data_IF_326153932703
#
_entry.id   IF_326153932703
#
_cell.length_a   1.000
_cell.length_b   1.000
_cell.length_c   1.000
_cell.angle_alpha   90.00
_cell.angle_beta   90.00
_cell.angle_gamma   90.00
#
_symmetry.space_group_name_H-M   'P 1'
#
loop_
_entity.id
_entity.type
_entity.pdbx_description
1 polymer ?
#
# COMPACT_ATOMS: atom_id res chain seq x y z
N UNK A 1 -51.25 -70.48 9.82
CA UNK A 1 -51.32 -69.53 10.86
C UNK A 1 -50.50 -67.94 10.34
N UNK A 2 -51.17 -66.94 10.06
CA UNK A 2 -49.18 -66.16 9.69
C UNK A 2 -48.25 -65.98 8.82
N UNK A 3 -48.62 -65.03 7.63
CA UNK A 3 -47.32 -64.89 7.18
C UNK A 3 -47.34 -63.79 7.61
N UNK A 4 -45.95 -63.04 7.02
CA UNK A 4 -45.47 -61.20 6.78
C UNK A 4 -44.16 -61.31 5.77
N UNK A 5 -44.57 -61.12 4.58
CA UNK A 5 -43.54 -60.83 3.50
C UNK A 5 -43.29 -58.73 4.16
N UNK A 6 -42.06 -58.47 4.10
CA UNK A 6 -41.64 -56.76 4.40
C UNK A 6 -42.55 -56.23 3.32
N UNK A 7 -42.60 -54.95 3.84
CA UNK A 7 -43.62 -54.28 3.35
C UNK A 7 -42.74 -53.21 2.53
N UNK A 8 -43.40 -52.84 1.14
CA UNK A 8 -42.96 -51.80 -0.41
C UNK A 8 -42.80 -50.54 0.41
N UNK A 9 -41.81 -49.46 0.29
CA UNK A 9 -41.73 -48.09 0.36
C UNK A 9 -42.61 -47.39 -0.76
N UNK A 10 -43.59 -47.02 -0.06
CA UNK A 10 -44.49 -45.84 -0.92
C UNK A 10 -43.75 -44.33 -0.48
N UNK A 11 -43.42 -43.88 -1.87
CA UNK A 11 -42.45 -42.43 -2.03
C UNK A 11 -44.14 -41.90 -2.20
N UNK A 12 -44.64 -40.81 -0.99
CA UNK A 12 -45.63 -40.05 -0.92
C UNK A 12 -45.16 -38.81 -0.68
N UNK A 13 -45.55 -37.48 -1.65
CA UNK A 13 -44.99 -36.60 -1.69
C UNK A 13 -44.90 -35.73 -0.90
N UNK A 14 -44.02 -34.74 -0.89
CA UNK A 14 -43.92 -33.52 -0.51
C UNK A 14 -43.68 -32.55 -2.00
N UNK A 15 -44.66 -31.46 -1.38
CA UNK A 15 -45.06 -30.04 -2.34
C UNK A 15 -43.95 -29.20 -2.75
N UNK A 16 -43.67 -28.72 -4.40
CA UNK A 16 -42.70 -28.25 -4.77
C UNK A 16 -43.08 -26.83 -3.96
N UNK A 17 -42.07 -26.23 -4.02
CA UNK A 17 -41.45 -24.83 -3.17
C UNK A 17 -41.70 -23.85 -4.21
N UNK A 18 -42.97 -23.19 -4.55
CA UNK A 18 -42.69 -22.41 -5.80
C UNK A 18 -42.39 -21.34 -5.70
N UNK A 19 -41.15 -20.80 -6.18
CA UNK A 19 -40.47 -19.60 -5.91
C UNK A 19 -41.07 -18.16 -6.77
N UNK A 20 -42.03 -17.45 -5.60
CA UNK A 20 -42.87 -16.09 -6.39
C UNK A 20 -41.83 -15.46 -6.46
N UNK A 21 -41.14 -15.23 -7.42
CA UNK A 21 -40.49 -13.70 -7.91
C UNK A 21 -41.20 -12.56 -7.69
N UNK A 22 -41.58 -11.87 -6.85
CA UNK A 22 -42.04 -10.26 -6.43
C UNK A 22 -41.51 -9.71 -7.68
N UNK A 23 -42.47 -9.37 -8.83
CA UNK A 23 -41.69 -8.29 -9.53
C UNK A 23 -41.93 -7.30 -9.08
N UNK A 24 -41.41 -6.22 -8.68
CA UNK A 24 -41.69 -4.69 -8.51
C UNK A 24 -42.58 -3.96 -8.73
N UNK A 25 -43.34 -3.48 -8.18
CA UNK A 25 -44.45 -2.92 -8.61
C UNK A 25 -44.41 -1.53 -9.58
N UNK A 26 -45.18 -1.86 -11.05
CA UNK A 26 -44.56 -0.69 -11.77
C UNK A 26 -44.52 0.42 -11.46
N UNK A 27 -45.42 1.10 -10.54
CA UNK A 27 -44.97 2.66 -9.84
C UNK A 27 -43.71 2.82 -9.42
N UNK A 28 -42.92 1.81 -8.86
CA UNK A 28 -41.61 2.00 -8.23
C UNK A 28 -40.66 2.20 -9.83
N UNK A 29 -40.68 1.42 -10.59
CA UNK A 29 -39.76 1.63 -11.86
C UNK A 29 -40.17 3.18 -12.40
N UNK A 30 -41.50 3.88 -12.56
CA UNK A 30 -41.80 5.13 -13.22
C UNK A 30 -41.03 6.18 -11.97
N UNK A 31 -40.40 5.71 -10.50
CA UNK A 31 -40.03 7.00 -9.49
C UNK A 31 -38.92 6.91 -9.92
N UNK A 32 -38.22 5.42 -9.89
CA UNK A 32 -36.59 5.76 -10.55
C UNK A 32 -36.29 5.84 -12.13
N UNK A 33 -36.98 6.11 -13.04
CA UNK A 33 -36.96 6.46 -14.60
C UNK A 33 -37.12 7.76 -14.20
N UNK A 34 -38.07 8.69 -13.69
CA UNK A 34 -38.01 9.94 -13.44
C UNK A 34 -37.03 10.69 -12.70
N UNK A 35 -36.37 10.19 -11.66
CA UNK A 35 -35.19 10.64 -10.68
C UNK A 35 -33.92 10.37 -11.50
N UNK A 36 -33.80 9.54 -12.31
CA UNK A 36 -32.70 9.96 -13.44
C UNK A 36 -32.71 11.05 -14.88
N UNK A 37 -34.12 10.94 -15.14
CA UNK A 37 -34.42 12.51 -16.34
C UNK A 37 -34.02 13.65 -15.12
N UNK A 38 -34.74 13.99 -14.25
CA UNK A 38 -33.98 14.76 -13.19
C UNK A 38 -32.61 15.51 -13.23
N UNK A 39 -31.70 14.46 -13.01
CA UNK A 39 -30.51 14.55 -12.48
C UNK A 39 -29.41 14.46 -13.74
N UNK A 40 -30.25 14.25 -14.97
CA UNK A 40 -29.39 14.67 -16.35
C UNK A 40 -29.78 15.85 -17.06
N UNK A 41 -31.12 16.77 -16.56
CA UNK A 41 -31.80 17.72 -17.13
C UNK A 41 -30.92 18.91 -15.85
N UNK A 42 -30.49 18.77 -15.11
CA UNK A 42 -30.27 19.73 -14.27
C UNK A 42 -28.75 19.64 -14.26
N UNK A 43 -27.55 18.58 -15.06
CA UNK A 43 -26.28 18.49 -15.58
C UNK A 43 -26.15 19.30 -16.73
N UNK A 44 -27.08 19.37 -17.21
CA UNK A 44 -26.68 20.32 -18.92
C UNK A 44 -27.52 21.93 -18.51
N UNK A 45 -27.69 22.17 -17.23
CA UNK A 45 -28.32 23.56 -17.50
C UNK A 45 -26.95 24.29 -16.74
N UNK A 46 -25.84 23.63 -16.34
CA UNK A 46 -24.67 24.22 -15.63
C UNK A 46 -23.53 24.46 -16.95
N UNK A 47 -23.66 23.99 -17.98
CA UNK A 47 -22.79 24.30 -18.84
C UNK A 47 -23.01 25.46 -19.95
N UNK A 48 -24.10 25.96 -19.96
CA UNK A 48 -24.36 26.85 -20.66
C UNK A 48 -24.32 28.64 -20.34
N UNK A 49 -23.97 29.17 -19.08
CA UNK A 49 -23.70 30.40 -18.50
C UNK A 49 -22.28 30.96 -17.90
N UNK A 50 -21.39 30.79 -18.88
CA UNK A 50 -20.65 31.87 -19.08
C UNK A 50 -19.86 32.19 -20.16
N UNK A 51 -20.43 33.27 -20.75
CA UNK A 51 -19.95 34.27 -21.75
C UNK A 51 -20.59 35.51 -21.43
N UNK A 52 -19.47 36.34 -20.66
CA UNK A 52 -20.39 37.72 -20.27
C UNK A 52 -18.75 38.41 -20.82
N UNK A 53 -18.54 39.33 -21.53
CA UNK A 53 -17.45 39.72 -22.34
C UNK A 53 -17.00 40.83 -20.79
N UNK A 54 -15.66 41.17 -20.67
CA UNK A 54 -15.23 42.28 -19.77
C UNK A 54 -14.20 43.28 -20.89
N UNK A 55 -14.84 43.90 -21.10
CA UNK A 55 -14.28 45.23 -22.32
C UNK A 55 -13.17 45.82 -21.13
N UNK A 56 -11.68 46.11 -21.77
CA UNK A 56 -11.27 47.05 -21.07
C UNK A 56 -10.03 46.62 -20.44
N UNK A 57 -8.75 46.73 -21.09
CA UNK A 57 -7.21 46.36 -20.37
C UNK A 57 -6.57 46.48 -21.52
N UNK A 58 -5.82 47.78 -21.58
CA UNK A 58 -4.89 48.05 -22.69
C UNK A 58 -3.12 47.43 -22.70
N UNK A 59 -2.62 46.42 -23.62
CA UNK A 59 -1.99 45.59 -23.55
C UNK A 59 -0.68 47.34 -23.97
N UNK A 60 0.65 46.81 -22.99
CA UNK A 60 0.99 47.60 -23.58
C UNK A 60 1.91 46.69 -25.20
N UNK A 61 2.61 47.08 -25.64
CA UNK A 61 3.36 46.74 -27.17
C UNK A 61 4.20 46.13 -26.62
N UNK A 62 4.42 44.57 -26.68
CA UNK A 62 5.60 43.69 -26.20
C UNK A 62 6.50 43.42 -27.48
N UNK A 63 7.33 44.47 -27.77
CA UNK A 63 8.59 44.43 -28.82
C UNK A 63 9.35 42.52 -28.50
N UNK A 64 9.11 41.82 -29.56
CA UNK A 64 10.00 40.31 -29.10
C UNK A 64 11.04 40.47 -29.86
N UNK A 65 12.36 40.80 -28.76
CA UNK A 65 13.27 40.81 -28.97
C UNK A 65 13.36 39.29 -29.21
N UNK A 66 14.24 38.65 -30.16
CA UNK A 66 14.92 37.46 -30.73
C UNK A 66 16.20 36.83 -29.73
N UNK A 67 15.82 36.75 -27.99
CA UNK A 67 16.89 35.68 -27.67
C UNK A 67 15.94 35.18 -26.81
N UNK A 68 16.10 33.60 -27.02
CA UNK A 68 16.46 32.47 -26.51
C UNK A 68 15.97 32.17 -24.58
N UNK A 69 14.74 31.65 -24.20
CA UNK A 69 13.91 31.53 -22.94
C UNK A 69 15.02 30.39 -22.64
N UNK A 70 16.21 30.38 -21.74
CA UNK A 70 16.83 29.71 -20.86
C UNK A 70 16.21 29.79 -19.97
N UNK A 71 15.12 28.21 -19.63
CA UNK A 71 14.77 27.83 -18.84
C UNK A 71 15.86 27.71 -17.45
N UNK A 72 15.96 28.93 -16.71
CA UNK A 72 16.65 28.37 -15.16
C UNK A 72 15.70 27.59 -14.34
N UNK A 73 16.19 26.20 -13.91
CA UNK A 73 15.42 25.40 -13.24
C UNK A 73 15.84 26.30 -11.84
N UNK A 74 14.58 26.31 -10.80
CA UNK A 74 14.93 26.96 -9.84
C UNK A 74 14.65 25.78 -8.76
N UNK A 75 16.01 25.30 -8.69
CA UNK A 75 16.44 24.09 -7.54
C UNK A 75 15.53 24.88 -5.91
N UNK A 76 14.46 24.10 -5.76
CA UNK A 76 13.93 24.22 -4.55
C UNK A 76 14.78 23.30 -3.34
N UNK A 77 15.00 24.48 -2.45
CA UNK A 77 16.51 23.64 -1.40
C UNK A 77 15.79 22.45 -0.97
N UNK A 78 16.65 21.31 -0.68
CA UNK A 78 16.10 19.76 -0.50
C UNK A 78 16.36 20.62 1.05
N UNK A 79 15.30 20.05 1.65
CA UNK A 79 14.70 20.73 2.80
C UNK A 79 15.23 19.01 3.82
N UNK A 80 16.45 18.99 4.02
CA UNK A 80 17.16 17.94 4.82
C UNK A 80 16.12 17.55 5.79
N UNK A 81 16.07 16.24 5.90
CA UNK A 81 14.74 15.30 6.72
C UNK A 81 15.02 15.55 8.29
N UNK A 82 14.38 16.50 8.85
CA UNK A 82 14.53 16.24 10.18
C UNK A 82 14.29 15.50 11.03
N UNK A 83 15.47 14.79 11.79
CA UNK A 83 15.33 13.64 12.63
C UNK A 83 14.19 13.45 13.54
N UNK A 84 13.80 12.46 13.34
CA UNK A 84 12.14 12.52 14.32
C UNK A 84 12.69 12.19 15.66
N UNK A 85 12.79 13.07 17.04
CA UNK A 85 13.25 13.33 18.06
C UNK A 85 11.94 12.38 19.37
N UNK A 86 11.19 11.03 18.55
CA UNK A 86 10.57 10.40 19.69
C UNK A 86 10.71 9.07 19.23
N UNK A 87 11.55 8.54 18.00
CA UNK A 87 11.68 7.33 17.51
C UNK A 87 10.40 6.55 17.22
N UNK A 88 9.28 7.17 17.27
CA UNK A 88 8.05 6.64 16.38
C UNK A 88 8.76 6.39 15.11
N UNK A 89 9.07 7.30 14.46
CA UNK A 89 9.47 7.48 13.48
C UNK A 89 10.90 7.48 12.81
N UNK A 90 11.71 6.49 11.85
CA UNK A 90 12.89 6.12 11.46
C UNK A 90 13.35 7.61 11.16
N UNK A 91 14.37 8.36 11.12
CA UNK A 91 15.31 9.12 10.29
C UNK A 91 15.56 8.19 8.57
N UNK A 92 16.05 9.03 8.28
CA UNK A 92 15.62 8.29 7.07
C UNK A 92 17.26 7.94 6.25
N UNK A 93 17.93 6.67 6.72
CA UNK A 93 19.16 5.98 6.77
C UNK A 93 19.89 6.53 5.52
N UNK A 94 20.00 7.29 4.46
CA UNK A 94 19.94 7.86 3.36
C UNK A 94 19.85 9.25 2.96
N UNK A 95 20.10 10.14 2.11
CA UNK A 95 19.77 11.64 1.24
C UNK A 95 18.23 11.00 0.41
N UNK A 96 17.86 11.13 0.61
CA UNK A 96 16.77 11.74 -0.78
C UNK A 96 16.76 11.29 -2.03
N UNK A 97 17.42 11.91 -2.30
CA UNK A 97 18.43 11.70 -4.03
C UNK A 97 18.57 10.15 -4.02
N UNK A 98 19.60 9.33 -2.96
CA UNK A 98 20.04 8.23 -2.84
C UNK A 98 19.44 7.29 -3.03
N UNK A 99 18.34 7.20 -4.06
CA UNK A 99 17.42 6.37 -4.28
C UNK A 99 17.40 6.11 -6.21
N UNK A 100 18.23 7.55 -6.48
CA UNK A 100 17.62 8.08 -7.65
C UNK A 100 18.30 6.46 -8.94
N UNK A 101 16.77 6.42 -9.76
CA UNK A 101 17.46 5.60 -10.99
C UNK A 101 16.42 3.97 -10.10
N UNK A 102 16.06 4.03 -9.65
CA UNK A 102 14.61 3.73 -8.87
C UNK A 102 13.56 4.03 -8.80
N UNK A 103 14.06 5.15 -7.18
CA UNK A 103 12.71 5.82 -6.70
C UNK A 103 13.22 7.25 -6.68
N UNK A 104 12.67 8.05 -7.42
CA UNK A 104 12.84 9.32 -7.41
C UNK A 104 12.63 10.54 -6.17
N UNK A 105 13.55 11.44 -6.05
CA UNK A 105 14.13 12.10 -4.80
C UNK A 105 12.00 12.91 -4.69
N UNK A 106 11.72 13.20 -5.54
CA UNK A 106 10.44 13.70 -5.27
C UNK A 106 9.27 12.83 -4.74
N UNK A 107 9.95 11.29 -5.41
CA UNK A 107 8.65 10.65 -4.26
C UNK A 107 9.32 10.30 -2.95
N UNK A 108 10.43 10.01 -2.64
CA UNK A 108 11.18 9.87 -1.49
C UNK A 108 11.05 10.90 -0.88
N UNK A 109 10.29 12.24 -1.32
CA UNK A 109 9.82 13.51 -0.48
C UNK A 109 8.41 13.35 -0.30
N UNK A 110 7.92 12.89 -0.86
CA UNK A 110 6.25 13.31 -0.71
C UNK A 110 6.09 11.85 0.68
N UNK A 111 6.73 10.56 -0.02
CA UNK A 111 6.34 9.88 0.75
C UNK A 111 6.66 9.92 2.09
N UNK A 112 7.65 10.40 2.51
CA UNK A 112 8.72 10.37 3.76
C UNK A 112 8.55 11.40 4.57
N UNK A 113 8.22 12.44 3.76
CA UNK A 113 8.13 14.04 4.68
C UNK A 113 6.24 14.10 4.68
N UNK A 114 5.33 13.73 3.78
CA UNK A 114 4.03 13.95 3.33
C UNK A 114 3.38 12.58 4.09
N UNK A 115 3.39 11.59 3.58
CA UNK A 115 2.49 10.21 3.81
C UNK A 115 3.17 9.89 5.69
N UNK A 116 4.38 9.49 5.29
CA UNK A 116 5.21 9.16 6.42
C UNK A 116 4.86 9.79 7.85
N UNK A 117 5.09 11.34 7.47
CA UNK A 117 5.04 12.27 8.62
C UNK A 117 3.65 12.16 8.96
N UNK A 118 2.81 12.61 8.11
CA UNK A 118 1.08 13.01 8.24
C UNK A 118 0.63 11.36 9.04
N UNK A 119 1.13 10.26 8.90
CA UNK A 119 0.64 9.21 10.11
C UNK A 119 1.09 9.42 11.33
N UNK A 120 2.71 9.82 11.87
CA UNK A 120 2.49 10.56 12.68
C UNK A 120 1.47 10.89 13.69
N UNK A 121 1.25 12.25 13.13
CA UNK A 121 0.10 13.34 13.32
C UNK A 121 -1.24 12.42 13.67
N UNK A 122 -1.28 11.44 12.86
CA UNK A 122 -2.65 11.17 13.20
C UNK A 122 -2.73 10.45 14.18
N UNK A 123 -1.75 9.30 14.22
CA UNK A 123 -1.60 8.93 15.64
C UNK A 123 -1.71 9.58 16.73
N UNK A 124 -0.88 10.48 16.86
CA UNK A 124 -1.07 11.57 18.27
C UNK A 124 -2.22 12.15 18.55
N UNK A 125 -2.83 12.33 17.31
CA UNK A 125 -4.78 12.62 16.96
C UNK A 125 -5.06 11.82 18.16
N UNK A 126 -5.02 10.61 17.14
CA UNK A 126 -6.12 9.59 17.52
C UNK A 126 -6.31 9.01 18.95
N UNK A 127 -4.81 8.77 19.36
CA UNK A 127 -4.22 8.44 20.56
C UNK A 127 -4.71 9.97 21.83
N UNK A 128 -4.70 10.97 21.57
CA UNK A 128 -4.51 12.26 22.06
C UNK A 128 -2.94 12.12 23.45
N UNK A 129 -1.68 10.71 22.96
CA UNK A 129 -0.89 10.79 23.55
C UNK A 129 0.26 11.57 23.10
N UNK A 130 1.11 12.28 24.01
CA UNK A 130 1.98 12.88 23.55
C UNK A 130 3.27 11.88 22.88
N UNK A 131 4.33 12.04 21.66
CA UNK A 131 5.10 11.10 20.88
C UNK A 131 5.78 10.08 22.03
N UNK A 132 6.05 10.65 22.72
CA UNK A 132 7.25 10.06 23.73
C UNK A 132 6.43 8.60 24.58
N UNK A 133 5.40 8.67 24.80
CA UNK A 133 4.32 8.02 25.50
C UNK A 133 3.31 6.55 24.60
N UNK A 134 4.36 6.85 23.25
CA UNK A 134 3.55 6.14 21.85
C UNK A 134 4.44 4.67 21.84
N UNK A 135 3.96 3.82 22.44
CA UNK A 135 5.07 2.79 22.11
C UNK A 135 3.81 2.14 20.74
N UNK A 136 4.96 1.79 19.40
CA UNK A 136 4.44 1.91 18.72
C UNK A 136 4.15 0.02 18.09
N UNK A 137 5.22 -0.61 18.51
CA UNK A 137 5.16 -1.85 18.40
C UNK A 137 4.11 -2.96 19.13
N UNK A 138 3.70 -2.04 20.27
CA UNK A 138 2.18 -2.57 20.97
C UNK A 138 1.03 -2.44 20.38
N UNK A 139 1.42 -1.13 20.11
CA UNK A 139 0.01 -0.82 19.33
C UNK A 139 -0.14 -1.83 17.74
N UNK A 140 0.79 -1.73 17.19
CA UNK A 140 0.57 -2.51 15.61
C UNK A 140 0.07 -3.90 16.51
N UNK A 141 0.68 -4.40 17.41
CA UNK A 141 0.36 -6.15 17.73
C UNK A 141 -0.63 -6.13 18.74
N UNK A 142 -1.82 -5.12 19.40
CA UNK A 142 -2.83 -5.53 19.07
C UNK A 142 -3.94 -5.82 18.33
N UNK A 143 -3.67 -5.16 16.76
CA UNK A 143 -4.36 -5.55 15.79
C UNK A 143 -5.63 -4.93 15.66
N UNK A 144 -5.69 -4.76 14.66
CA UNK A 144 -7.23 -4.05 14.19
C UNK A 144 -8.42 -4.32 14.91
N UNK A 145 -8.37 -5.71 15.26
CA UNK A 145 -9.61 -6.35 16.42
C UNK A 145 -9.81 -5.30 17.78
N UNK A 146 -8.34 -4.97 18.20
CA UNK A 146 -8.60 -4.32 19.42
C UNK A 146 -8.28 -2.85 19.59
N UNK A 147 -7.64 -2.68 18.59
CA UNK A 147 -7.14 -0.97 18.35
C UNK A 147 -7.73 -0.59 17.88
N UNK A 148 -8.29 0.42 18.13
CA UNK A 148 -9.22 1.44 17.32
C UNK A 148 -8.96 2.09 15.79
N UNK A 149 -10.10 2.00 14.59
CA UNK A 149 -9.10 1.53 13.69
C UNK A 149 -8.35 3.28 13.31
N UNK A 150 -8.64 4.08 13.45
CA UNK A 150 -7.40 5.01 13.15
C UNK A 150 -6.24 5.25 13.95
N UNK A 151 -5.95 4.35 15.24
CA UNK A 151 -5.25 4.42 15.78
C UNK A 151 -4.61 3.13 15.58
N UNK A 152 -4.98 1.87 14.93
CA UNK A 152 -4.79 0.75 14.21
C UNK A 152 -4.05 1.38 12.69
N UNK A 153 -4.52 1.51 12.02
CA UNK A 153 -4.07 2.22 10.45
C UNK A 153 -3.05 3.13 10.55
N UNK A 154 -2.68 4.37 11.49
CA UNK A 154 -1.85 5.35 11.73
C UNK A 154 -0.35 4.36 12.50
N UNK A 155 -0.81 3.93 13.37
CA UNK A 155 0.83 2.83 14.43
C UNK A 155 0.85 2.06 12.53
N UNK A 156 0.01 1.24 11.72
CA UNK A 156 0.71 0.07 11.58
C UNK A 156 1.14 0.62 10.39
N UNK A 157 0.68 2.21 9.12
CA UNK A 157 1.26 2.70 8.40
C UNK A 157 2.95 2.99 9.21
N UNK A 158 3.13 3.94 10.46
CA UNK A 158 4.38 3.93 10.40
C UNK A 158 5.24 3.02 10.83
N UNK A 159 4.77 1.46 11.48
CA UNK A 159 5.61 0.55 11.57
C UNK A 159 6.35 0.03 10.48
N UNK A 160 4.74 -0.31 9.63
CA UNK A 160 5.69 -0.77 7.64
C UNK A 160 6.50 0.29 7.14
N UNK A 161 6.13 1.91 7.21
CA UNK A 161 7.03 2.71 6.82
C UNK A 161 8.57 2.73 7.23
N UNK A 162 8.72 2.85 8.63
CA UNK A 162 10.00 2.30 9.12
C UNK A 162 10.55 1.05 8.36
N UNK A 163 10.04 0.60 8.75
CA UNK A 163 10.90 -0.94 7.75
C UNK A 163 10.91 -0.84 6.19
N UNK A 164 9.82 -0.01 5.53
CA UNK A 164 10.47 0.47 4.39
C UNK A 164 11.70 1.01 3.60
N UNK A 165 11.51 2.03 4.81
CA UNK A 165 13.26 3.22 4.92
C UNK A 165 14.34 2.33 4.67
N UNK A 166 14.08 1.57 5.74
CA UNK A 166 15.35 0.35 6.44
C UNK A 166 15.72 -0.77 5.31
N UNK A 167 13.94 -1.00 4.15
CA UNK A 167 14.47 -2.60 3.50
C UNK A 167 15.36 -2.11 2.03
N UNK A 168 15.99 -0.75 2.10
CA UNK A 168 16.33 -0.41 0.94
C UNK A 168 17.99 0.27 1.24
N UNK A 169 18.60 0.18 -0.02
CA UNK A 169 19.94 0.53 0.09
C UNK A 169 20.13 1.55 -1.34
N UNK A 170 21.37 2.45 -1.36
CA UNK A 170 21.47 3.19 -2.34
C UNK A 170 21.82 2.52 -3.36
N UNK A 171 21.65 2.14 -4.92
CA UNK A 171 21.83 1.24 -5.77
C UNK A 171 23.54 1.12 -6.00
N UNK A 172 24.28 2.54 -5.38
CA UNK A 172 25.98 2.05 -5.25
C UNK A 172 26.64 1.66 -3.97
N UNK A 173 25.27 1.04 -3.44
CA UNK A 173 26.14 0.22 -1.59
C UNK A 173 26.10 -1.04 -1.99
N UNK A 174 27.23 -1.71 -1.45
CA UNK A 174 27.69 -3.08 -1.36
C UNK A 174 26.35 -4.13 -0.91
N UNK A 175 25.63 -3.61 -0.50
CA UNK A 175 24.28 -4.23 0.35
C UNK A 175 23.60 -5.00 -0.64
N UNK A 176 23.85 -4.88 -2.09
CA UNK A 176 22.91 -5.51 -2.78
C UNK A 176 23.49 -6.69 -2.78
N UNK A 177 24.64 -7.49 -2.25
CA UNK A 177 24.84 -9.03 -1.92
C UNK A 177 24.00 -9.61 -1.03
N UNK A 178 23.53 -10.60 -0.73
CA UNK A 178 22.59 -11.40 -0.13
C UNK A 178 23.73 -12.19 0.91
N UNK A 179 23.75 -11.87 2.34
CA UNK A 179 24.43 -12.10 3.25
C UNK A 179 24.17 -13.95 3.33
N UNK A 180 26.06 -14.61 3.33
CA UNK A 180 25.64 -15.44 3.38
C UNK A 180 24.76 -17.06 3.87
N UNK A 181 24.54 -16.40 5.44
CA UNK A 181 23.32 -17.34 6.02
C UNK A 181 21.63 -17.10 5.58
N UNK A 182 21.92 -15.77 5.12
CA UNK A 182 20.37 -15.80 4.21
C UNK A 182 20.27 -15.97 2.96
N UNK A 183 21.37 -16.00 2.22
CA UNK A 183 21.25 -16.86 1.11
C UNK A 183 21.04 -18.16 1.29
N UNK A 184 21.75 -19.05 1.84
CA UNK A 184 21.50 -20.44 2.63
C UNK A 184 20.17 -20.46 2.39
N UNK A 185 19.51 -20.05 3.51
CA UNK A 185 17.72 -20.25 3.80
C UNK A 185 16.81 -19.77 2.89
N UNK A 186 17.59 -18.91 1.52
CA UNK A 186 16.74 -18.42 0.08
C UNK A 186 17.07 -19.71 -0.51
N UNK A 187 18.37 -20.43 -0.45
CA UNK A 187 18.43 -21.25 -1.52
C UNK A 187 17.43 -22.81 -0.86
N UNK A 188 17.63 -22.96 0.32
CA UNK A 188 16.56 -24.16 1.15
C UNK A 188 15.29 -23.67 0.66
N UNK A 189 14.66 -22.67 0.74
CA UNK A 189 13.14 -22.43 0.50
C UNK A 189 12.83 -22.71 -1.28
N UNK A 190 13.71 -21.77 -2.20
CA UNK A 190 13.34 -21.70 -3.39
C UNK A 190 14.47 -21.90 -4.55
N UNK A 191 15.35 -22.95 -4.29
CA UNK A 191 16.39 -23.20 -4.45
C UNK A 191 17.47 -22.10 -5.67
N UNK A 192 16.89 -21.22 -5.77
CA UNK A 192 17.53 -19.67 -6.37
C UNK A 192 16.68 -18.29 -6.09
N UNK A 193 17.62 -17.78 -5.62
CA UNK A 193 17.18 -15.90 -5.52
C UNK A 193 16.23 -15.60 -6.62
N UNK A 194 16.58 -16.11 -7.95
CA UNK A 194 15.78 -15.62 -8.92
C UNK A 194 14.07 -16.78 -8.74
N UNK A 195 14.50 -17.35 -8.53
CA UNK A 195 13.10 -18.23 -8.11
C UNK A 195 12.36 -17.40 -7.16
N UNK A 196 12.76 -17.04 -6.42
CA UNK A 196 12.00 -16.13 -5.42
C UNK A 196 11.56 -15.00 -5.58
N UNK A 197 12.66 -13.65 -6.73
CA UNK A 197 12.08 -12.62 -7.26
C UNK A 197 10.63 -12.96 -8.04
N UNK A 198 11.05 -14.21 -8.90
CA UNK A 198 10.00 -14.30 -9.52
C UNK A 198 8.57 -14.19 -8.41
N UNK A 199 8.45 -15.31 -7.71
CA UNK A 199 7.49 -15.18 -6.48
C UNK A 199 7.12 -13.64 -5.76
N UNK A 200 8.31 -13.46 -5.68
CA UNK A 200 8.11 -11.53 -4.93
C UNK A 200 7.03 -10.87 -6.16
N UNK A 201 7.71 -10.85 -7.68
CA UNK A 201 7.15 -10.26 -8.44
C UNK A 201 5.19 -10.76 -8.45
N UNK A 202 5.17 -11.77 -8.70
CA UNK A 202 3.52 -12.57 -8.58
C UNK A 202 3.03 -12.12 -7.84
N UNK A 203 3.31 -11.96 -6.33
CA UNK A 203 2.55 -11.72 -5.18
C UNK A 203 2.52 -10.33 -5.06
N UNK A 204 3.54 -9.09 -5.47
CA UNK A 204 3.68 -7.63 -5.80
C UNK A 204 2.59 -6.90 -6.76
N UNK A 205 2.18 -7.97 -7.62
CA UNK A 205 1.44 -7.27 -8.62
C UNK A 205 0.34 -7.90 -8.81
N UNK A 206 -0.23 -8.87 -8.38
CA UNK A 206 -1.67 -10.08 -7.98
C UNK A 206 -2.05 -9.42 -6.61
N UNK A 207 -1.24 -7.99 -6.04
CA UNK A 207 -1.67 -7.35 -4.30
C UNK A 207 -2.89 -6.91 -5.24
N UNK A 208 -4.07 -7.18 -5.26
CA UNK A 208 -5.28 -5.90 -5.69
C UNK A 208 -5.44 -4.69 -4.39
N UNK A 209 -5.27 -3.40 -5.29
CA UNK A 209 -5.58 -2.14 -4.40
C UNK A 209 -4.27 -1.99 -3.43
N UNK A 210 -3.64 -1.60 -2.37
CA UNK A 210 -3.28 -1.23 -1.40
C UNK A 210 -2.48 -2.30 -0.01
N UNK A 211 -1.72 -2.19 -0.30
CA UNK A 211 -0.78 -3.19 1.00
C UNK A 211 0.81 -2.92 0.57
N UNK A 212 1.43 -4.24 1.44
CA UNK A 212 2.66 -4.72 1.39
C UNK A 212 2.81 -5.83 1.09
N UNK A 213 4.22 -6.11 0.46
CA UNK A 213 5.02 -7.67 0.41
C UNK A 213 5.97 -7.10 1.24
N UNK A 214 6.29 -8.81 2.08
CA UNK A 214 7.07 -8.98 3.23
C UNK A 214 7.74 -10.26 2.90
N UNK A 215 9.07 -10.20 2.75
CA UNK A 215 9.68 -11.73 3.48
C UNK A 215 9.74 -11.53 4.86
N UNK A 216 9.51 -12.76 4.95
CA UNK A 216 9.48 -13.08 6.83
C UNK A 216 9.81 -14.51 6.90
N UNK A 217 10.64 -14.67 8.53
CA UNK A 217 11.02 -15.88 9.04
C UNK A 217 10.07 -16.08 9.39
N UNK A 218 9.06 -17.43 8.92
CA UNK A 218 8.06 -18.08 9.75
C UNK A 218 9.07 -19.17 10.80
N UNK A 219 8.10 -18.87 11.56
CA UNK A 219 9.26 -19.47 13.30
C UNK A 219 8.46 -21.09 13.73
N UNK A 220 6.83 -21.20 12.97
CA UNK A 220 6.19 -22.37 12.97
C UNK A 220 6.67 -23.41 11.94
N UNK A 221 6.91 -23.42 10.86
CA UNK A 221 7.58 -23.91 9.90
C UNK A 221 9.21 -23.72 9.64
N UNK A 222 9.98 -22.96 10.49
CA UNK A 222 11.51 -22.60 10.38
C UNK A 222 11.63 -22.13 8.83
N UNK A 223 11.44 -21.60 8.05
CA UNK A 223 11.74 -21.61 6.91
C UNK A 223 11.41 -20.49 6.06
N UNK A 224 11.78 -19.08 5.38
CA UNK A 224 11.50 -18.20 4.98
C UNK A 224 10.15 -18.27 3.79
N UNK A 225 9.49 -16.95 3.92
CA UNK A 225 8.20 -17.39 2.78
C UNK A 225 7.86 -16.01 2.54
N UNK A 226 7.31 -15.63 1.59
CA UNK A 226 6.87 -14.06 0.85
C UNK A 226 5.29 -14.02 1.03
N UNK A 227 5.14 -12.80 2.30
CA UNK A 227 3.06 -12.91 2.40
C UNK A 227 3.38 -11.26 2.33
N UNK A 228 1.58 -11.11 1.67
CA UNK A 228 1.43 -9.99 1.16
C UNK A 228 0.38 -9.49 2.00
N UNK A 229 0.10 -8.35 2.44
CA UNK A 229 -0.91 -7.74 3.44
C UNK A 229 -1.42 -6.40 2.86
N UNK A 230 -2.60 -6.18 3.51
CA UNK A 230 -3.48 -4.98 2.91
C UNK A 230 -3.73 -3.88 3.72
N UNK A 231 -3.39 -2.67 3.56
CA UNK A 231 -3.52 -1.53 4.07
C UNK A 231 -2.58 -1.32 5.49
N UNK A 232 -3.07 -1.35 5.94
CA UNK A 232 -2.00 -0.99 7.29
C UNK A 232 -1.70 -2.19 8.11
N UNK A 233 -2.17 -3.00 7.59
CA UNK A 233 -1.73 -4.87 8.27
C UNK A 233 -0.27 -5.17 8.05
N UNK A 234 0.26 -5.91 8.55
CA UNK A 234 1.73 -6.50 8.60
C UNK A 234 1.59 -7.80 9.51
N UNK A 235 3.17 -8.68 9.02
CA UNK A 235 3.41 -9.61 9.64
C UNK A 235 2.90 -9.41 11.23
N UNK A 236 3.64 -8.59 11.91
CA UNK A 236 3.57 -8.06 13.31
C UNK A 236 2.02 -7.64 13.92
N UNK A 237 1.13 -7.25 13.10
CA UNK A 237 0.00 -6.59 13.58
C UNK A 237 -1.52 -8.37 12.88
N UNK A 238 -0.85 -9.27 12.46
CA UNK A 238 -1.53 -10.53 12.27
C UNK A 238 -0.64 -11.55 13.07
N UNK A 239 0.09 -11.27 14.06
CA UNK A 239 1.01 -11.97 14.93
C UNK A 239 0.86 -13.68 14.79
N UNK A 240 1.02 -13.77 13.87
CA UNK A 240 1.46 -15.57 13.09
C UNK A 240 2.73 -16.70 13.07
N UNK A 241 3.12 -15.96 14.15
CA UNK A 241 4.51 -16.81 13.94
C UNK A 241 5.61 -16.03 12.75
N UNK A 242 5.43 -15.02 12.36
CA UNK A 242 5.92 -14.19 11.26
C UNK A 242 6.76 -13.40 12.05
N UNK A 243 8.15 -13.02 12.07
CA UNK A 243 9.05 -12.32 12.14
C UNK A 243 9.52 -11.44 10.54
N UNK A 244 8.92 -10.14 9.99
CA UNK A 244 9.28 -9.21 9.04
C UNK A 244 10.69 -9.31 8.83
N UNK A 245 11.09 -9.58 8.07
CA UNK A 245 12.71 -9.41 7.48
C UNK A 245 12.76 -7.96 6.52
N UNK A 246 12.18 -8.13 5.53
CA UNK A 246 12.27 -6.76 4.56
C UNK A 246 10.66 -6.42 4.56
N UNK A 247 10.45 -5.02 3.56
CA UNK A 247 8.97 -4.84 2.83
C UNK A 247 9.17 -3.82 1.87
N UNK A 248 8.21 -4.20 0.81
CA UNK A 248 8.61 -3.59 -0.19
C UNK A 248 6.90 -2.83 -0.34
N UNK A 249 6.66 -1.52 -0.31
CA UNK A 249 5.16 -0.44 -0.29
C UNK A 249 5.17 -0.96 -1.72
N UNK A 250 3.61 -1.53 -1.66
CA UNK A 250 2.87 -1.40 -3.28
C UNK A 250 1.21 -0.34 -3.25
N UNK A 251 1.44 0.49 -2.00
CA UNK A 251 0.30 1.22 -2.41
C UNK A 251 0.73 2.44 -3.72
N UNK A 252 0.25 3.06 -4.42
CA UNK A 252 0.36 4.23 -5.69
C UNK A 252 1.43 4.68 -5.22
N UNK A 253 1.31 5.73 -3.99
CA UNK A 253 1.90 6.68 -3.70
C UNK A 253 3.47 6.44 -3.68
N UNK A 254 3.57 5.11 -3.71
CA UNK A 254 5.21 4.55 -3.26
C UNK A 254 6.00 4.68 -4.73
N UNK A 255 5.04 4.70 -5.93
CA UNK A 255 5.52 4.84 -7.33
C UNK A 255 5.01 5.72 -8.12
N UNK A 256 4.11 5.86 -8.00
CA UNK A 256 2.86 6.63 -9.21
C UNK A 256 3.51 7.94 -10.17
N UNK A 257 4.58 8.60 -8.94
CA UNK A 257 5.27 9.49 -9.72
C UNK A 257 6.35 9.00 -10.91
N UNK A 258 6.55 7.95 -10.65
CA UNK A 258 7.63 7.45 -11.60
C UNK A 258 7.86 6.63 -12.14
N UNK A 259 6.67 5.70 -12.15
CA UNK A 259 6.04 4.54 -12.95
C UNK A 259 4.63 4.40 -13.48
N UNK A 260 3.64 5.60 -12.21
CA UNK A 260 2.36 5.59 -13.19
C UNK A 260 1.59 3.79 -12.39
N UNK A 261 1.34 3.56 -13.90
CA UNK A 261 0.03 2.45 -13.32
C UNK A 261 1.25 1.31 -13.52
N UNK A 262 2.59 1.35 -14.12
CA UNK A 262 3.41 0.08 -14.01
C UNK A 262 4.32 0.02 -12.79
N UNK A 263 3.28 -0.57 -11.99
CA UNK A 263 4.12 -1.58 -10.79
C UNK A 263 5.07 -2.65 -10.93
N UNK A 264 4.50 -3.60 -11.90
CA UNK A 264 5.68 -4.26 -12.35
C UNK A 264 7.58 -3.62 -12.30
N UNK A 265 7.32 -2.78 -13.27
CA UNK A 265 8.47 -2.05 -13.52
C UNK A 265 9.26 -1.46 -12.47
N UNK A 266 8.23 -0.62 -11.61
CA UNK A 266 8.83 -0.47 -9.92
C UNK A 266 9.05 -1.77 -9.29
N UNK A 267 8.21 -2.89 -9.53
CA UNK A 267 8.82 -3.98 -8.29
C UNK A 267 10.33 -4.43 -8.73
N UNK A 268 10.25 -4.81 -10.05
CA UNK A 268 11.41 -5.45 -10.86
C UNK A 268 12.92 -4.04 -10.46
N UNK A 269 12.77 -2.63 -10.23
CA UNK A 269 13.49 -1.97 -10.07
C UNK A 269 13.76 -2.15 -8.91
N UNK A 270 13.17 -1.87 -8.01
CA UNK A 270 13.16 -2.12 -6.11
C UNK A 270 13.71 -3.50 -5.95
N UNK A 271 14.11 -4.53 -6.31
CA UNK A 271 14.54 -5.38 -5.81
C UNK A 271 15.76 -4.81 -6.40
N UNK A 272 16.33 -4.44 -6.76
CA UNK A 272 17.62 -4.11 -7.47
C UNK A 272 18.56 -3.19 -5.55
N UNK A 273 17.87 -2.79 -4.82
CA UNK A 273 18.20 -1.64 -4.05
C UNK A 273 17.93 -2.66 -2.94
N UNK A 274 17.24 -3.70 -2.60
CA UNK A 274 16.97 -4.41 -0.75
C UNK A 274 18.16 -4.40 -0.28
N UNK A 275 17.88 -4.06 0.66
CA UNK A 275 19.11 -4.01 2.20
C UNK A 275 18.88 -5.61 2.35
N UNK A 276 19.65 -6.69 1.94
CA UNK A 276 20.13 -7.79 2.66
C UNK A 276 20.70 -7.49 4.02
N UNK A 277 21.45 -7.13 4.73
CA UNK A 277 22.02 -6.88 5.35
C UNK A 277 20.64 -6.19 6.64
N UNK A 278 19.90 -5.52 6.02
CA UNK A 278 19.16 -5.32 7.38
C UNK A 278 17.68 -6.46 7.44
N UNK A 279 17.60 -7.56 6.02
CA UNK A 279 16.92 -8.25 6.44
C UNK A 279 17.28 -9.53 7.51
N UNK A 280 18.95 -10.06 6.97
CA UNK A 280 19.04 -10.84 8.19
C UNK A 280 19.62 -10.04 9.38
N UNK A 281 19.44 -9.02 9.43
CA UNK A 281 19.76 -8.48 11.14
C UNK A 281 18.12 -8.69 11.44
N UNK A 282 17.20 -8.85 11.12
CA UNK A 282 16.04 -9.06 11.37
C UNK A 282 15.69 -10.93 12.14
N UNK A 283 16.72 -11.59 11.40
CA UNK A 283 16.44 -12.85 11.67
C UNK A 283 16.76 -13.71 13.13
N UNK A 284 16.09 -14.39 13.30
CA UNK A 284 16.23 -15.21 15.05
C UNK A 284 18.06 -15.28 14.89
N UNK A 285 18.22 -14.97 16.19
CA UNK A 285 19.96 -15.18 16.30
C UNK A 285 20.36 -16.73 16.78
N UNK A 286 19.32 -17.89 17.01
CA UNK A 286 19.63 -19.10 17.00
C UNK A 286 19.14 -19.96 16.08
N UNK A 287 19.23 -19.20 14.57
CA UNK A 287 18.92 -20.46 13.43
C UNK A 287 20.01 -19.87 12.76
#
# INVERSE_FOLDING_TARGET
MWSSSPPRVECTGRTGLERRRRALPFSLLIAVTLLGVLVYTASTLFVGMRSRAVTGFAMPDVIVSRRGVRARSIALPAQDAVASSSGLRVTLPYAMSALEGVISAATVDFHYNQHHKGYVQKLVDATGWPESRIDLKSLVALGSARAREAVFNSAGQIYNHNMYWLSMNPPTTLGSRVPARLAELIRARWGTIETMKEEFMRKGTALFGSGWIWLVWDTRTKRLDLVATKDAHSPLSENRGQIPLFTCDVWEHAYYLDYQHDRAAYLRKWWEIINWEFAESNLPKDI
#
